data_IF_918248668433
#
_entry.id   IF_918248668433
#
_cell.length_a   1.000
_cell.length_b   1.000
_cell.length_c   1.000
_cell.angle_alpha   90.00
_cell.angle_beta   90.00
_cell.angle_gamma   90.00
#
_symmetry.space_group_name_H-M   'P 1'
#
loop_
_entity.id
_entity.type
_entity.pdbx_description
1 polymer ?
#
# COMPACT_ATOMS: atom_id res chain seq x y z
N UNK A 1 9.64 -0.27 9.30
CA UNK A 1 9.81 -0.98 10.56
C UNK A 1 8.20 -1.96 10.31
N UNK A 2 8.42 -3.15 10.40
CA UNK A 2 7.95 -4.14 10.92
C UNK A 2 6.89 -3.85 12.12
N UNK A 3 5.75 -3.90 12.73
CA UNK A 3 5.22 -3.61 14.08
C UNK A 3 4.26 -4.76 14.08
N UNK A 4 4.22 -6.00 14.59
CA UNK A 4 3.70 -7.06 15.47
C UNK A 4 2.43 -6.76 16.76
N UNK A 5 1.45 -6.89 16.60
CA UNK A 5 0.58 -7.14 18.08
C UNK A 5 -0.96 -6.77 17.84
N UNK A 6 -1.82 -6.92 18.47
CA UNK A 6 -2.91 -7.06 18.77
C UNK A 6 -3.52 -4.90 18.42
N UNK A 7 -4.40 -4.77 17.69
CA UNK A 7 -5.03 -3.02 17.41
C UNK A 7 -3.53 -2.15 17.05
N UNK A 8 -2.24 -3.11 16.70
CA UNK A 8 -1.38 -2.08 16.65
C UNK A 8 -1.41 -0.79 15.48
N UNK A 9 -2.44 -1.11 14.03
CA UNK A 9 -2.62 -0.11 13.06
C UNK A 9 -3.36 0.65 13.69
N UNK A 10 -5.02 0.51 14.69
CA UNK A 10 -5.70 1.54 15.14
C UNK A 10 -4.72 2.28 15.86
N UNK A 11 -3.87 2.16 16.54
CA UNK A 11 -3.30 2.92 17.51
C UNK A 11 -2.38 4.12 16.66
N UNK A 12 -1.70 3.26 16.15
CA UNK A 12 -0.13 3.72 14.89
C UNK A 12 -1.08 4.56 13.74
N UNK A 13 -2.19 4.54 13.29
CA UNK A 13 -2.89 5.17 12.59
C UNK A 13 -2.38 6.48 12.13
N UNK A 14 -2.57 6.99 14.12
CA UNK A 14 -2.88 8.55 13.92
C UNK A 14 -0.64 9.58 14.07
N UNK A 15 -0.49 8.55 13.65
CA UNK A 15 0.85 9.04 13.46
C UNK A 15 1.42 9.26 11.76
N UNK A 16 0.14 9.22 11.64
CA UNK A 16 0.56 9.39 9.77
C UNK A 16 0.41 10.60 9.56
N UNK A 17 1.87 11.55 8.87
CA UNK A 17 1.22 12.41 8.18
C UNK A 17 3.08 13.49 8.36
N UNK A 18 2.89 14.70 8.45
CA UNK A 18 3.94 15.48 8.56
C UNK A 18 4.47 15.82 10.06
N UNK A 19 5.58 15.62 10.66
CA UNK A 19 6.12 16.01 11.83
C UNK A 19 7.29 17.00 11.83
N UNK A 20 6.71 18.35 12.33
CA UNK A 20 7.74 19.43 12.27
C UNK A 20 8.53 19.23 13.45
N UNK A 21 10.21 19.40 13.51
CA UNK A 21 10.78 19.56 14.84
C UNK A 21 11.86 21.05 14.50
N UNK A 22 11.72 21.38 15.59
CA UNK A 22 12.06 22.82 15.84
C UNK A 22 13.82 22.65 17.04
N UNK A 23 14.71 22.73 16.64
CA UNK A 23 15.93 22.12 17.36
C UNK A 23 16.83 23.35 17.11
N UNK A 24 18.01 23.38 17.46
CA UNK A 24 19.46 23.40 17.17
C UNK A 24 20.48 22.06 17.15
N UNK A 25 20.25 22.19 15.83
CA UNK A 25 20.81 20.95 15.03
C UNK A 25 22.40 20.32 15.48
N UNK A 26 22.74 19.55 15.33
CA UNK A 26 23.87 18.87 16.14
C UNK A 26 25.29 19.88 14.71
N UNK A 27 24.92 20.15 13.80
CA UNK A 27 25.63 20.35 12.80
C UNK A 27 26.09 22.40 12.96
N UNK A 28 25.03 22.65 13.80
CA UNK A 28 24.49 24.18 13.63
C UNK A 28 26.14 24.65 14.80
N UNK A 29 26.69 25.92 14.78
CA UNK A 29 27.88 26.14 15.79
C UNK A 29 27.04 27.29 16.49
N UNK A 30 26.60 28.08 16.09
CA UNK A 30 25.82 29.84 16.47
C UNK A 30 24.79 29.20 17.47
N UNK A 31 24.02 28.02 17.63
CA UNK A 31 23.26 27.94 18.62
C UNK A 31 21.79 28.19 17.62
N UNK A 32 21.28 28.32 16.85
CA UNK A 32 20.63 29.03 15.81
C UNK A 32 19.09 27.92 16.41
N UNK A 33 18.30 28.32 16.37
CA UNK A 33 16.98 26.72 15.99
C UNK A 33 16.97 26.81 14.13
N UNK A 34 16.84 25.44 14.50
CA UNK A 34 16.30 25.20 12.55
C UNK A 34 15.08 24.33 13.16
N UNK A 35 13.98 24.40 11.85
CA UNK A 35 12.53 24.03 11.64
C UNK A 35 13.12 23.17 10.13
N UNK A 36 13.11 21.52 10.69
CA UNK A 36 12.75 20.56 9.80
C UNK A 36 11.43 19.90 9.65
N UNK A 37 11.19 18.90 9.00
CA UNK A 37 9.82 18.08 8.75
C UNK A 37 10.27 16.67 8.44
N UNK A 38 9.57 15.47 8.49
CA UNK A 38 9.77 14.50 8.64
C UNK A 38 8.56 13.76 8.13
N UNK A 39 8.45 12.79 7.81
CA UNK A 39 7.27 12.15 6.95
C UNK A 39 7.03 10.61 7.69
N UNK A 40 5.82 10.39 8.44
CA UNK A 40 5.38 8.78 8.82
C UNK A 40 4.14 8.30 8.41
N UNK A 41 4.55 7.05 7.42
CA UNK A 41 3.37 6.77 6.89
C UNK A 41 2.79 5.55 7.71
N UNK A 42 1.99 5.21 7.93
CA UNK A 42 1.15 3.97 8.57
C UNK A 42 0.40 3.08 7.48
N UNK A 43 0.66 2.10 7.29
CA UNK A 43 0.12 0.95 6.54
C UNK A 43 0.09 -0.62 7.19
N UNK A 44 -1.60 -0.90 7.09
CA UNK A 44 -1.32 -2.09 7.57
C UNK A 44 -0.51 -3.40 6.65
N UNK A 45 -0.39 -4.12 7.47
CA UNK A 45 0.31 -5.62 6.68
C UNK A 45 -0.39 -5.75 5.45
N UNK A 46 0.35 -6.16 4.56
CA UNK A 46 -0.37 -6.74 2.97
C UNK A 46 -0.06 -8.52 3.06
N UNK A 47 -1.67 -8.49 3.09
CA UNK A 47 -1.88 -10.21 2.70
C UNK A 47 -1.30 -10.42 1.07
N UNK A 48 -0.75 -11.52 1.18
CA UNK A 48 -0.45 -11.95 -0.62
C UNK A 48 -0.97 -12.06 -1.27
N UNK A 49 -1.50 -11.92 -1.93
CA UNK A 49 -2.40 -12.02 -3.34
C UNK A 49 -3.04 -13.27 -3.49
N UNK A 50 -3.27 -13.97 -2.78
CA UNK A 50 -3.93 -15.87 -3.43
C UNK A 50 -5.18 -15.64 -4.68
N UNK A 51 -4.05 -16.10 -5.85
CA UNK A 51 -5.29 -15.71 -7.08
C UNK A 51 -5.73 -16.95 -7.47
N UNK A 52 -6.89 -17.45 -7.10
CA UNK A 52 -8.01 -18.31 -7.41
C UNK A 52 -8.70 -18.04 -9.07
N UNK A 53 -8.39 -18.63 -9.82
CA UNK A 53 -8.66 -18.58 -11.25
C UNK A 53 -10.24 -19.86 -11.50
N UNK A 54 -11.20 -18.95 -11.48
CA UNK A 54 -12.60 -19.60 -11.85
C UNK A 54 -12.25 -20.18 -12.85
N UNK A 55 -13.14 -21.41 -13.30
CA UNK A 55 -12.95 -22.25 -14.50
C UNK A 55 -14.13 -21.88 -15.55
N UNK A 56 -14.68 -21.13 -14.98
CA UNK A 56 -16.50 -20.01 -15.73
C UNK A 56 -15.58 -19.24 -16.45
N UNK A 57 -14.52 -18.32 -15.67
CA UNK A 57 -14.61 -17.32 -16.17
C UNK A 57 -12.98 -17.00 -17.14
N UNK A 58 -12.86 -18.21 -17.66
CA UNK A 58 -11.95 -18.95 -18.64
C UNK A 58 -12.83 -19.66 -20.20
N UNK A 59 -12.28 -18.71 -21.04
CA UNK A 59 -12.72 -19.73 -22.54
C UNK A 59 -11.17 -19.89 -22.70
N UNK A 60 -11.62 -21.45 -23.65
CA UNK A 60 -10.53 -22.03 -23.80
C UNK A 60 -10.95 -22.69 -25.30
N UNK A 61 -9.96 -21.96 -26.34
CA UNK A 61 -10.53 -22.22 -27.45
C UNK A 61 -9.46 -23.01 -28.30
N UNK A 62 -9.94 -23.99 -28.83
CA UNK A 62 -8.44 -24.69 -29.12
C UNK A 62 -8.42 -24.65 -31.55
N UNK A 63 -7.65 -24.17 -32.00
CA UNK A 63 -6.94 -23.78 -33.15
C UNK A 63 -5.71 -24.94 -33.64
N UNK A 64 -5.42 -24.52 -35.18
CA UNK A 64 -4.35 -25.16 -36.12
C UNK A 64 -3.39 -24.40 -35.42
N UNK A 65 -2.47 -24.89 -35.30
CA UNK A 65 -0.53 -24.54 -34.88
C UNK A 65 -0.70 -23.48 -36.14
N UNK A 66 0.11 -22.26 -36.60
CA UNK A 66 0.59 -21.45 -37.25
C UNK A 66 2.32 -21.80 -37.06
N UNK A 67 2.82 -21.87 -38.20
CA UNK A 67 4.07 -22.56 -38.18
C UNK A 67 4.42 -23.70 -39.52
N UNK A 68 5.92 -23.25 -39.71
CA UNK A 68 6.37 -24.30 -40.65
C UNK A 68 6.32 -26.12 -40.54
N UNK A 69 5.14 -26.77 -40.52
CA UNK A 69 5.13 -28.08 -40.06
C UNK A 69 4.57 -28.45 -41.21
N UNK A 70 5.34 -29.90 -41.61
CA UNK A 70 4.03 -30.38 -42.48
C UNK A 70 2.65 -31.11 -42.36
N UNK A 71 2.22 -32.05 -42.98
CA UNK A 71 0.91 -32.36 -43.13
C UNK A 71 0.20 -32.30 -41.65
N UNK A 72 0.74 -32.80 -40.74
CA UNK A 72 0.43 -32.90 -39.08
C UNK A 72 0.08 -31.63 -38.48
N UNK A 73 0.86 -30.55 -39.21
CA UNK A 73 0.72 -28.99 -38.53
C UNK A 73 -0.67 -28.76 -39.34
N UNK A 74 -1.38 -28.47 -40.69
CA UNK A 74 -2.02 -28.32 -41.17
C UNK A 74 -3.41 -28.89 -40.63
N UNK A 75 -3.39 -30.48 -40.10
CA UNK A 75 -4.56 -31.45 -40.07
C UNK A 75 -4.87 -31.36 -38.46
N UNK A 76 -4.05 -31.05 -37.74
CA UNK A 76 -4.15 -31.32 -36.12
C UNK A 76 -4.33 -30.11 -35.52
N UNK A 77 -5.40 -30.05 -34.70
CA UNK A 77 -5.61 -29.18 -33.89
C UNK A 77 -5.02 -28.70 -32.71
N UNK A 78 -3.82 -28.48 -32.68
CA UNK A 78 -3.16 -28.59 -31.35
C UNK A 78 -3.09 -27.30 -30.65
N UNK A 79 -3.18 -25.99 -31.31
CA UNK A 79 -2.92 -24.67 -30.50
C UNK A 79 -3.95 -24.70 -29.67
N UNK A 80 -3.71 -23.74 -28.27
CA UNK A 80 -4.86 -23.72 -27.49
C UNK A 80 -4.66 -22.13 -27.39
N UNK A 81 -5.43 -21.32 -27.45
CA UNK A 81 -5.85 -19.91 -26.80
C UNK A 81 -6.94 -20.31 -25.67
N UNK A 82 -6.27 -19.48 -24.50
CA UNK A 82 -7.20 -18.83 -23.25
C UNK A 82 -7.26 -17.19 -23.06
N UNK A 83 -8.64 -17.62 -22.76
CA UNK A 83 -9.25 -15.93 -22.79
C UNK A 83 -9.71 -15.89 -21.70
N UNK A 84 -9.02 -15.21 -20.48
CA UNK A 84 -9.79 -14.47 -19.44
C UNK A 84 -10.91 -14.03 -19.30
N UNK A 85 -12.35 -13.73 -19.37
CA UNK A 85 -13.17 -13.40 -19.75
C UNK A 85 -13.37 -11.84 -18.92
N UNK A 86 -13.26 -11.98 -17.62
CA UNK A 86 -13.37 -10.39 -16.78
C UNK A 86 -12.42 -9.36 -17.65
N UNK A 87 -11.23 -10.10 -17.54
CA UNK A 87 -10.05 -8.69 -17.64
C UNK A 87 -9.50 -8.63 -19.62
N UNK A 88 -10.42 -9.45 -20.34
CA UNK A 88 -10.54 -9.78 -21.52
C UNK A 88 -8.79 -10.50 -22.07
N UNK A 89 -8.06 -10.60 -20.97
CA UNK A 89 -6.90 -11.28 -21.41
C UNK A 89 -6.43 -12.46 -22.22
N UNK A 90 -5.64 -12.79 -23.25
CA UNK A 90 -5.65 -14.04 -23.89
C UNK A 90 -4.36 -14.26 -24.21
N UNK A 91 -3.54 -15.46 -23.76
CA UNK A 91 -2.85 -16.40 -24.11
C UNK A 91 -2.87 -17.63 -24.85
N UNK A 92 -2.17 -17.87 -26.08
CA UNK A 92 -2.03 -18.44 -26.78
C UNK A 92 -0.52 -19.53 -26.90
N UNK A 93 -0.94 -20.29 -27.09
CA UNK A 93 0.26 -21.69 -26.78
C UNK A 93 0.12 -22.42 -27.57
N UNK A 94 1.00 -23.16 -28.72
CA UNK A 94 1.17 -23.75 -30.29
C UNK A 94 2.30 -24.43 -30.10
N UNK A 95 2.73 -25.68 -29.52
CA UNK A 95 3.41 -26.37 -29.15
C UNK A 95 2.58 -27.64 -29.60
N UNK A 96 3.57 -29.25 -30.20
CA UNK A 96 3.13 -30.62 -30.50
C UNK A 96 1.36 -31.04 -29.78
N UNK A 97 1.54 -30.70 -28.84
CA UNK A 97 0.58 -31.38 -27.40
C UNK A 97 -0.51 -30.54 -27.30
N UNK A 98 -1.39 -30.57 -27.04
CA UNK A 98 -2.64 -29.72 -26.92
C UNK A 98 -2.84 -29.55 -25.36
N UNK A 99 -2.56 -30.45 -24.63
CA UNK A 99 -2.73 -30.50 -23.14
C UNK A 99 -1.53 -29.91 -23.01
N UNK A 100 -0.16 -30.11 -22.76
CA UNK A 100 0.95 -29.44 -23.29
C UNK A 100 0.70 -27.84 -23.10
N UNK A 101 -0.06 -27.36 -24.38
CA UNK A 101 -0.71 -26.17 -24.63
C UNK A 101 -1.33 -25.71 -23.96
N UNK A 102 -2.18 -26.29 -23.19
CA UNK A 102 -2.97 -25.64 -22.23
C UNK A 102 -2.70 -25.53 -20.71
N UNK A 103 -1.93 -26.66 -20.47
CA UNK A 103 -1.23 -26.87 -19.66
C UNK A 103 -0.46 -24.63 -19.30
N UNK A 104 0.72 -24.85 -19.95
CA UNK A 104 1.79 -23.71 -20.64
C UNK A 104 1.04 -22.53 -20.67
N UNK A 105 -0.30 -22.16 -21.61
CA UNK A 105 -1.46 -21.32 -21.62
C UNK A 105 -1.70 -20.92 -20.13
N UNK A 106 -2.31 -21.95 -19.30
CA UNK A 106 -2.72 -21.57 -18.21
C UNK A 106 -2.14 -20.69 -16.83
N UNK A 107 -0.68 -21.35 -16.80
CA UNK A 107 0.79 -20.92 -16.34
C UNK A 107 0.61 -19.85 -16.68
N UNK A 108 0.82 -19.22 -17.69
CA UNK A 108 1.18 -18.02 -18.40
C UNK A 108 -0.04 -17.10 -17.52
N UNK A 109 -1.39 -17.36 -18.37
CA UNK A 109 -2.34 -17.22 -17.64
C UNK A 109 -2.33 -16.27 -16.14
N UNK A 110 -2.30 -16.94 -15.72
CA UNK A 110 -2.30 -17.08 -14.12
C UNK A 110 -0.85 -16.19 -13.58
N UNK A 111 0.36 -16.40 -13.99
CA UNK A 111 1.56 -15.86 -13.86
C UNK A 111 0.92 -13.67 -14.79
N UNK A 112 0.26 -13.59 -15.74
CA UNK A 112 0.12 -12.83 -15.89
C UNK A 112 -0.87 -11.72 -14.91
N UNK A 113 -1.96 -12.52 -14.66
CA UNK A 113 -3.02 -12.18 -13.72
C UNK A 113 -2.61 -11.39 -12.12
N UNK A 114 -2.05 -13.15 -12.16
CA UNK A 114 -0.61 -12.50 -10.42
C UNK A 114 -0.43 -11.00 -10.38
N UNK A 115 0.44 -10.75 -11.34
CA UNK A 115 1.15 -9.68 -11.84
C UNK A 115 0.63 -8.29 -12.20
N UNK A 116 -0.67 -8.80 -13.10
CA UNK A 116 -1.74 -7.37 -12.65
C UNK A 116 -2.28 -7.03 -11.37
N UNK A 117 -2.57 -8.41 -10.60
CA UNK A 117 -3.21 -7.98 -9.50
C UNK A 117 -2.43 -7.40 -8.20
N UNK A 118 -1.40 -7.63 -8.34
CA UNK A 118 -0.36 -7.22 -7.29
C UNK A 118 0.25 -5.79 -8.15
N UNK A 119 0.21 -5.58 -9.37
CA UNK A 119 0.38 -3.62 -9.87
C UNK A 119 -1.11 -3.01 -9.34
N UNK A 120 -1.78 -3.55 -8.96
CA UNK A 120 -3.03 -2.69 -8.65
C UNK A 120 -3.35 -2.89 -7.08
N UNK A 121 -2.68 -3.50 -6.30
CA UNK A 121 -2.53 -3.54 -4.84
C UNK A 121 -1.39 -2.68 -4.61
N UNK A 122 -0.54 -2.86 -5.17
CA UNK A 122 1.28 -1.88 -4.95
C UNK A 122 0.73 -0.40 -5.55
N UNK A 123 -0.19 -0.26 -6.55
CA UNK A 123 -0.79 1.44 -6.86
C UNK A 123 -1.17 1.98 -5.87
N UNK A 124 -2.54 1.06 -5.69
CA UNK A 124 -3.49 1.26 -4.42
C UNK A 124 -2.74 1.89 -3.08
N UNK A 125 -1.48 0.96 -2.48
CA UNK A 125 -1.19 1.24 -1.44
C UNK A 125 0.15 2.54 -2.13
N UNK A 126 0.54 2.94 -2.64
CA UNK A 126 1.09 3.74 -3.21
C UNK A 126 0.86 4.97 -3.39
N UNK A 127 -0.75 5.16 -3.90
CA UNK A 127 -1.65 6.37 -3.89
C UNK A 127 -2.14 6.54 -2.00
N UNK A 128 -2.25 5.09 -1.82
CA UNK A 128 -2.68 5.52 0.06
C UNK A 128 -1.95 6.31 0.72
N UNK A 129 -0.39 5.39 0.91
CA UNK A 129 0.84 6.08 0.98
C UNK A 129 1.07 7.77 0.76
N UNK A 130 0.84 7.88 -0.38
CA UNK A 130 1.21 9.49 -0.95
C UNK A 130 0.05 10.42 -0.33
N UNK A 131 -1.16 10.38 -0.05
CA UNK A 131 -2.41 10.82 0.40
C UNK A 131 -2.03 11.06 1.93
N UNK A 132 -1.09 10.28 2.73
CA UNK A 132 -0.59 10.06 4.27
C UNK A 132 0.68 10.69 4.11
N UNK A 133 1.41 11.04 3.56
CA UNK A 133 2.60 12.02 3.72
C UNK A 133 2.32 13.17 2.96
N UNK A 134 1.21 13.93 1.67
CA UNK A 134 1.28 14.99 1.25
C UNK A 134 2.60 14.91 1.22
N UNK A 135 3.01 16.54 0.67
CA UNK A 135 4.15 17.20 -0.09
C UNK A 135 5.01 16.95 0.81
N UNK A 136 5.18 16.60 1.88
CA UNK A 136 6.13 16.36 3.12
C UNK A 136 6.23 18.16 3.52
N UNK A 137 5.86 18.91 3.04
CA UNK A 137 5.89 20.29 3.33
C UNK A 137 5.61 20.49 4.69
N UNK A 138 6.33 21.24 5.65
CA UNK A 138 6.11 21.89 7.16
C UNK A 138 4.58 22.52 7.71
N UNK A 139 4.32 23.10 6.28
CA UNK A 139 2.84 23.85 6.11
C UNK A 139 1.94 22.80 6.93
N UNK A 140 2.08 21.47 6.07
CA UNK A 140 1.01 20.34 6.22
C UNK A 140 1.65 19.42 7.49
N UNK A 141 2.00 19.90 8.44
CA UNK A 141 2.40 19.12 9.71
C UNK A 141 1.31 18.99 10.61
N UNK A 142 1.35 17.78 11.10
CA UNK A 142 0.02 17.24 12.03
C UNK A 142 0.67 17.60 13.36
N UNK A 143 2.24 17.45 13.66
CA UNK A 143 2.74 17.77 15.22
C UNK A 143 4.20 18.80 15.04
N UNK A 144 4.41 19.21 16.28
CA UNK A 144 5.34 20.25 15.99
C UNK A 144 6.06 19.92 17.43
N UNK A 145 7.47 19.68 17.20
CA UNK A 145 8.12 18.99 18.59
C UNK A 145 8.97 19.93 18.52
N UNK A 146 8.88 21.05 19.55
CA UNK A 146 9.82 22.53 20.04
C UNK A 146 10.40 22.10 20.86
N UNK A 147 11.61 21.65 20.79
CA UNK A 147 12.87 21.47 21.65
C UNK A 147 13.15 22.63 22.58
N UNK A 148 13.21 23.64 22.00
CA UNK A 148 13.74 24.99 22.96
C UNK A 148 12.64 25.44 24.18
N UNK A 149 11.03 24.66 23.90
CA UNK A 149 10.82 24.70 24.93
C UNK A 149 9.87 23.75 25.53
N UNK A 150 11.08 22.75 25.30
CA UNK A 150 10.08 21.35 26.01
C UNK A 150 8.87 20.92 25.54
N UNK A 151 8.19 21.13 24.64
CA UNK A 151 6.64 20.79 24.14
C UNK A 151 6.45 19.99 22.69
N UNK A 152 5.33 19.62 22.59
CA UNK A 152 4.67 18.75 21.41
C UNK A 152 3.47 19.31 21.21
N UNK A 153 3.00 19.76 19.83
CA UNK A 153 2.08 20.49 19.44
C UNK A 153 1.23 19.12 18.15
N UNK A 154 0.02 18.82 18.90
CA UNK A 154 -0.70 18.16 17.44
C UNK A 154 -1.45 19.13 17.03
N UNK A 155 -1.57 19.47 16.36
CA UNK A 155 -2.17 20.98 15.46
C UNK A 155 -3.61 20.13 14.72
N UNK A 156 -4.15 18.91 14.99
CA UNK A 156 -5.78 18.09 14.52
C UNK A 156 -6.32 18.70 15.33
N UNK A 157 -6.10 18.56 16.69
CA UNK A 157 -6.86 18.77 18.04
C UNK A 157 -6.24 19.68 19.00
N UNK A 158 -5.32 20.40 18.36
CA UNK A 158 -4.39 21.99 19.47
C UNK A 158 -3.87 21.12 20.45
N UNK A 159 -3.94 19.87 20.86
CA UNK A 159 -3.38 19.70 21.83
C UNK A 159 -1.92 19.81 22.15
N UNK A 160 -1.40 20.50 23.29
CA UNK A 160 -0.11 21.06 23.49
C UNK A 160 0.31 20.00 24.60
N UNK A 161 1.36 19.28 24.98
CA UNK A 161 2.04 18.40 26.04
C UNK A 161 3.62 19.10 26.21
N UNK A 162 3.76 19.82 27.52
CA UNK A 162 4.91 19.88 28.10
C UNK A 162 6.05 19.06 28.67
N UNK A 163 6.02 17.44 27.63
CA UNK A 163 6.42 16.31 28.16
C UNK A 163 7.65 15.77 27.36
N UNK A 164 7.65 16.81 26.61
CA UNK A 164 8.75 16.27 24.95
C UNK A 164 9.73 14.83 25.10
N UNK A 165 10.45 15.10 26.58
CA UNK A 165 11.29 14.45 26.60
C UNK A 165 10.97 13.09 27.02
N UNK A 166 9.36 13.13 27.91
CA UNK A 166 9.27 11.51 27.87
C UNK A 166 8.28 10.36 26.37
N UNK A 167 8.04 11.66 25.28
CA UNK A 167 7.41 11.70 24.55
C UNK A 167 8.26 10.69 23.46
N UNK A 168 9.31 11.61 23.65
CA UNK A 168 10.65 11.27 22.35
C UNK A 168 11.25 10.11 23.35
N UNK A 169 11.08 9.66 24.55
CA UNK A 169 11.51 7.81 24.96
C UNK A 169 10.11 6.99 24.70
N UNK A 170 8.90 7.42 23.70
CA UNK A 170 8.20 6.43 23.65
C UNK A 170 6.87 6.82 24.16
N UNK A 171 6.75 8.09 25.32
CA UNK A 171 5.74 7.97 26.10
C UNK A 171 5.14 8.89 25.60
N UNK A 172 3.87 7.72 24.54
CA UNK A 172 3.01 8.46 23.68
C UNK A 172 1.25 8.18 23.89
N UNK A 173 0.86 7.68 25.26
CA UNK A 173 -0.27 7.35 25.58
C UNK A 173 -1.32 8.57 25.62
N UNK A 174 -0.57 9.61 25.89
CA UNK A 174 -2.02 10.46 26.65
C UNK A 174 -2.32 10.93 25.01
N UNK A 175 -1.55 11.21 23.84
CA UNK A 175 -1.37 11.35 22.73
C UNK A 175 -2.52 10.53 22.22
N UNK A 176 -2.10 9.65 21.88
CA UNK A 176 -3.11 8.53 21.24
C UNK A 176 -4.43 8.39 21.96
N UNK A 177 -4.44 8.60 22.96
CA UNK A 177 -5.45 8.37 23.40
C UNK A 177 -6.75 9.89 23.37
N UNK A 178 -6.02 10.50 23.59
CA UNK A 178 -6.76 12.26 23.22
C UNK A 178 -7.14 11.79 21.47
N UNK A 179 -6.22 11.22 20.90
CA UNK A 179 -6.15 11.73 19.13
C UNK A 179 -7.58 10.86 19.06
N UNK A 180 -7.65 9.34 19.50
CA UNK A 180 -8.42 7.85 19.71
C UNK A 180 -10.09 8.92 20.02
N UNK A 181 -9.98 9.19 21.48
CA UNK A 181 -11.31 10.71 21.68
C UNK A 181 -11.83 11.16 20.75
N UNK A 182 -11.08 11.94 20.04
CA UNK A 182 -11.78 13.17 18.99
C UNK A 182 -11.81 12.07 17.77
N UNK A 183 -11.36 11.13 17.41
CA UNK A 183 -11.89 10.70 15.92
C UNK A 183 -13.41 9.86 16.55
N UNK A 184 -13.47 9.27 17.45
CA UNK A 184 -14.75 8.24 17.99
C UNK A 184 -16.08 9.18 17.67
N UNK A 185 -15.42 11.08 18.61
CA UNK A 185 -16.55 11.54 18.98
C UNK A 185 -16.97 12.03 17.58
N UNK A 186 -16.12 13.05 16.70
CA UNK A 186 -16.35 12.97 15.25
C UNK A 186 -17.07 12.44 14.63
N UNK A 187 -17.21 11.31 14.64
CA UNK A 187 -17.33 10.25 13.55
C UNK A 187 -18.94 9.39 14.23
N UNK A 188 -19.37 10.03 15.62
CA UNK A 188 -20.37 9.87 16.37
C UNK A 188 -21.44 11.26 15.94
N UNK A 189 -20.55 12.70 15.43
CA UNK A 189 -21.31 13.52 15.54
C UNK A 189 -22.06 13.56 13.28
N UNK A 190 -20.94 12.77 12.94
CA UNK A 190 -20.86 12.83 11.32
C UNK A 190 -22.42 11.56 11.28
N UNK A 191 -22.53 10.65 12.22
CA UNK A 191 -23.90 9.64 12.06
C UNK A 191 -24.97 10.15 12.27
N UNK A 192 -24.77 11.07 13.54
CA UNK A 192 -26.25 12.22 14.04
C UNK A 192 -27.03 13.39 13.08
N UNK A 193 -25.75 13.46 12.27
CA UNK A 193 -26.12 14.71 11.39
C UNK A 193 -26.71 14.33 10.55
#
# INVERSE_FOLDING_TARGET
VHIAGEGVFAKLKFESGVHRVQRVPETEAQGRVHTSAATVAVLPEAEEVDLVIPASDIRIDTMRASGAGGQHVNTTDSAVRITHIPTGMIVVSAQKSQHRNKEIAMQVLRARLFDLERARVDDARAAERKSQVGSGDRSERIRTYNFPQGRMTDHRINLTLYALGQIMQGDLGEVVDALVAHDQASKLAEMEG
#
